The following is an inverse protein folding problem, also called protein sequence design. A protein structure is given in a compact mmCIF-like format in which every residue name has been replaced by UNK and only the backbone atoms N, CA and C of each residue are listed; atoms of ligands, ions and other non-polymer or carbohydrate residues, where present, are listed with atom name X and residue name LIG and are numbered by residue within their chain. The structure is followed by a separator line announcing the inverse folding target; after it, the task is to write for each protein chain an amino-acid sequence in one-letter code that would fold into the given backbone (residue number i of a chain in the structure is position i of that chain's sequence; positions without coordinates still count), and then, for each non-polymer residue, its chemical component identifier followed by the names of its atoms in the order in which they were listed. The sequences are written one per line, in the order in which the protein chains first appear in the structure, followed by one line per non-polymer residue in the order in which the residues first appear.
data_IF_848200884557
#
_entry.id   IF_848200884557
#
_cell.length_a   1.000
_cell.length_b   1.000
_cell.length_c   1.000
_cell.angle_alpha   90.00
_cell.angle_beta   90.00
_cell.angle_gamma   90.00
#
_symmetry.space_group_name_H-M   'P 1'
#
loop_
_entity.id
_entity.type
_entity.pdbx_description
1 polymer ?
#
# COMPACT_ATOMS: atom_id res chain seq x y z
N UNK A 1 -11.20 -8.05 8.56
CA UNK A 1 -11.40 -6.87 8.65
C UNK A 1 -10.77 -5.84 8.07
N UNK A 2 -11.53 -4.84 7.63
CA UNK A 2 -10.63 -3.78 6.68
C UNK A 2 -9.31 -3.18 8.18
N UNK A 3 -8.77 -2.70 8.17
CA UNK A 3 -8.28 -2.12 8.43
C UNK A 3 -8.19 -0.36 8.23
N UNK A 4 -8.50 0.18 9.07
CA UNK A 4 -8.98 1.46 8.33
C UNK A 4 -8.04 2.83 9.04
N UNK A 5 -7.60 3.74 8.73
CA UNK A 5 -6.72 4.71 9.56
C UNK A 5 -7.67 5.20 10.25
N UNK A 6 -6.88 5.33 11.77
CA UNK A 6 -7.77 5.88 12.58
C UNK A 6 -7.98 7.40 13.10
N UNK A 7 -7.79 7.80 12.50
CA UNK A 7 -8.64 9.38 12.02
C UNK A 7 -9.20 9.74 11.07
N UNK A 8 -9.49 10.63 11.31
CA UNK A 8 -10.83 11.15 10.17
C UNK A 8 -9.73 11.97 8.98
N UNK A 9 -9.01 12.45 9.69
CA UNK A 9 -7.76 13.54 9.16
C UNK A 9 -7.16 12.73 8.35
N UNK A 10 -6.44 11.76 8.97
CA UNK A 10 -5.34 10.60 8.11
C UNK A 10 -5.85 10.16 7.03
N UNK A 11 -7.48 9.60 7.45
CA UNK A 11 -8.34 9.50 6.25
C UNK A 11 -8.57 10.27 4.96
N UNK A 12 -8.70 11.88 5.11
CA UNK A 12 -8.62 12.49 4.71
C UNK A 12 -7.59 12.91 3.87
N UNK A 13 -6.18 12.79 4.15
CA UNK A 13 -5.13 12.83 3.46
C UNK A 13 -4.79 11.39 2.80
N UNK A 14 -5.04 10.54 3.01
CA UNK A 14 -4.89 9.27 1.96
C UNK A 14 -5.82 9.08 0.58
N UNK A 15 -7.11 9.49 0.89
CA UNK A 15 -7.42 9.60 -0.20
C UNK A 15 -7.34 11.25 -1.16
N UNK A 16 -7.12 12.00 -0.50
CA UNK A 16 -6.65 13.61 -1.36
C UNK A 16 -5.20 12.93 -1.88
N UNK A 17 -4.63 12.14 -1.52
CA UNK A 17 -2.72 12.43 -1.94
C UNK A 17 -2.43 11.28 -2.41
N UNK A 18 -3.00 9.73 -1.72
CA UNK A 18 -2.39 8.44 -1.80
C UNK A 18 -3.14 7.41 -2.74
N UNK A 19 -4.62 7.56 -2.44
CA UNK A 19 -5.72 6.43 -3.10
C UNK A 19 -5.75 7.44 -4.90
N UNK A 20 -5.97 6.13 -5.33
CA UNK A 20 -5.96 5.92 -6.83
C UNK A 20 -7.39 6.18 -7.25
N UNK A 21 -7.95 6.78 -8.41
CA UNK A 21 -9.75 6.01 -9.26
C UNK A 21 -9.56 4.85 -9.60
N UNK A 22 -10.47 3.93 -8.65
CA UNK A 22 -10.59 2.88 -9.66
C UNK A 22 -11.82 3.10 -10.58
N UNK A 23 -11.81 3.25 -12.07
CA UNK A 23 -12.91 3.39 -12.98
C UNK A 23 -13.89 2.49 -12.71
N UNK A 24 -13.55 1.28 -12.97
CA UNK A 24 -14.47 -0.68 -13.08
C UNK A 24 -15.42 -0.30 -11.56
N UNK A 25 -15.18 -0.11 -10.45
CA UNK A 25 -15.34 0.30 -9.18
C UNK A 25 -16.22 1.56 -8.90
N UNK A 26 -15.65 2.73 -9.98
CA UNK A 26 -16.31 3.41 -9.48
C UNK A 26 -16.14 4.65 -8.46
N UNK A 27 -15.22 4.50 -7.78
CA UNK A 27 -14.45 4.76 -6.42
C UNK A 27 -13.13 4.57 -6.02
N UNK A 28 -12.61 5.44 -5.23
CA UNK A 28 -11.63 5.61 -4.66
C UNK A 28 -10.92 4.20 -4.35
N UNK A 29 -9.63 3.79 -4.47
CA UNK A 29 -8.67 2.82 -3.13
C UNK A 29 -8.73 2.93 -2.00
N UNK A 30 -9.57 2.11 -1.02
CA UNK A 30 -8.79 2.01 0.01
C UNK A 30 -7.98 2.04 0.89
N UNK A 31 -7.63 2.20 2.19
CA UNK A 31 -6.20 1.91 2.36
C UNK A 31 -5.10 0.60 2.76
N UNK A 32 -6.05 -0.20 2.75
CA UNK A 32 -5.85 -1.85 2.51
C UNK A 32 -5.49 -1.79 1.04
N UNK A 33 -6.37 -1.51 -0.18
CA UNK A 33 -5.95 -1.57 -1.57
C UNK A 33 -4.76 -0.79 -1.72
N UNK A 34 -4.62 0.42 -1.76
CA UNK A 34 -3.10 1.33 -1.81
C UNK A 34 -2.30 0.83 -1.12
N UNK A 35 -2.38 0.09 -0.06
CA UNK A 35 -0.97 -0.57 0.85
C UNK A 35 -0.56 -2.25 0.05
N UNK A 36 -1.38 -2.38 -0.71
CA UNK A 36 -1.61 -3.53 -1.14
C UNK A 36 -0.72 -3.40 -2.54
N UNK A 37 -1.00 -2.52 -3.11
CA UNK A 37 -0.52 -2.26 -4.90
C UNK A 37 0.80 -1.86 -4.83
N UNK A 38 1.47 -0.95 -3.32
CA UNK A 38 2.52 -0.79 -3.24
C UNK A 38 3.57 -1.83 -2.94
N UNK A 39 2.96 -3.28 -2.20
CA UNK A 39 3.69 -4.20 -2.17
C UNK A 39 4.00 -5.21 -3.68
N UNK A 40 2.63 -5.00 -4.50
CA UNK A 40 2.76 -6.05 -5.58
C UNK A 40 3.67 -5.35 -6.53
N UNK A 41 4.04 -3.99 -7.25
CA UNK A 41 4.91 -2.97 -7.35
C UNK A 41 6.19 -3.29 -7.25
N UNK A 42 6.54 -3.77 -5.55
CA UNK A 42 7.72 -4.12 -4.86
C UNK A 42 8.16 -4.77 -5.52
N UNK A 43 7.17 -6.42 -4.85
CA UNK A 43 7.57 -7.90 -5.53
C UNK A 43 7.66 -7.68 -7.00
N UNK A 44 7.28 -8.35 -7.95
CA UNK A 44 7.87 -7.39 -9.53
C UNK A 44 9.29 -7.02 -9.61
N UNK A 45 9.13 -5.64 -8.90
CA UNK A 45 10.46 -5.22 -9.35
C UNK A 45 11.63 -5.46 -8.99
N UNK A 46 11.54 -5.73 -7.61
CA UNK A 46 12.22 -6.51 -7.16
C UNK A 46 12.89 -8.11 -7.73
N UNK A 47 11.99 -8.80 -8.15
CA UNK A 47 12.62 -10.10 -8.77
C UNK A 47 12.90 -9.49 -10.08
N UNK A 48 12.65 -8.74 -10.94
CA UNK A 48 12.94 -8.16 -12.47
C UNK A 48 14.74 -7.55 -12.06
N UNK A 49 14.58 -6.94 -10.95
CA UNK A 49 15.82 -5.52 -11.35
C UNK A 49 16.71 -6.79 -9.95
N UNK A 50 16.66 -6.87 -9.19
CA UNK A 50 17.55 -7.41 -8.35
C UNK A 50 17.84 -8.85 -8.35
N UNK A 51 16.94 -9.89 -9.32
CA UNK A 51 16.46 -11.26 -8.73
C UNK A 51 16.32 -11.78 -7.36
N UNK A 52 15.88 -10.95 -6.88
CA UNK A 52 14.87 -11.29 -5.53
C UNK A 52 13.67 -11.52 -5.29
N UNK A 53 13.26 -12.51 -5.08
CA UNK A 53 12.13 -13.56 -4.75
C UNK A 53 11.60 -13.09 -3.28
N UNK A 54 10.97 -12.26 -2.73
CA UNK A 54 10.68 -11.44 -2.12
C UNK A 54 9.76 -13.04 -1.00
N UNK A 55 9.45 -13.53 0.01
CA UNK A 55 9.32 -14.57 0.81
C UNK A 55 7.64 -14.15 0.90
N UNK A 56 6.82 -14.79 1.02
CA UNK A 56 5.06 -14.75 1.22
C UNK A 56 5.28 -14.28 2.59
N UNK A 57 5.86 -14.64 3.82
CA UNK A 57 5.27 -14.46 5.08
C UNK A 57 6.26 -13.31 5.36
N UNK A 58 7.70 -12.93 4.47
CA UNK A 58 8.13 -11.36 5.08
C UNK A 58 6.90 -10.31 4.27
N UNK A 59 6.75 -10.38 2.86
CA UNK A 59 5.69 -9.44 2.49
C UNK A 59 4.29 -9.60 3.34
N UNK A 60 3.70 -10.83 3.60
CA UNK A 60 2.74 -10.18 4.76
C UNK A 60 3.08 -9.41 5.98
N UNK A 61 4.31 -10.07 6.44
CA UNK A 61 4.71 -9.34 8.25
C UNK A 61 4.51 -7.74 7.93
N UNK A 62 5.53 -7.61 6.54
CA UNK A 62 5.76 -6.40 5.95
C UNK A 62 4.18 -5.07 5.85
N UNK A 63 3.49 -5.85 5.35
CA UNK A 63 2.01 -5.32 5.05
C UNK A 63 0.92 -4.99 6.45
N UNK A 64 1.04 -5.94 7.05
CA UNK A 64 0.80 -5.34 8.19
C UNK A 64 0.77 -5.30 8.91
N UNK A 65 2.53 -4.78 8.98
CA UNK A 65 3.02 -3.28 9.64
C UNK A 65 3.01 -2.46 9.49
N UNK A 66 2.42 -1.63 8.26
CA UNK A 66 2.20 -0.80 7.45
C UNK A 66 1.07 -0.60 7.30
N UNK A 67 -0.11 -1.58 7.38
CA UNK A 67 -1.49 -1.25 7.66
C UNK A 67 -1.74 -0.92 9.30
N UNK A 68 -0.95 -1.36 10.27
CA UNK A 68 -0.88 -0.97 11.34
C UNK A 68 -0.65 0.47 11.94
N UNK A 69 0.27 0.62 10.97
CA UNK A 69 0.91 2.26 10.90
C UNK A 69 2.34 2.49 11.87
N UNK A 70 2.96 1.01 11.79
CA UNK A 70 4.11 0.63 12.60
C UNK A 70 5.35 1.03 12.17
N UNK A 71 5.35 0.67 10.49
CA UNK A 71 6.11 1.34 9.93
C UNK A 71 5.77 1.85 8.96
N UNK A 72 6.35 2.86 7.98
CA UNK A 72 6.09 3.48 6.47
C UNK A 72 6.95 3.51 5.46
N UNK A 73 6.40 3.21 4.31
CA UNK A 73 7.62 3.31 3.54
C UNK A 73 7.36 5.25 2.68
N UNK A 74 8.49 5.62 2.05
CA UNK A 74 8.38 6.35 1.59
C UNK A 74 7.29 7.01 0.68
N UNK A 75 6.63 8.31 1.44
CA UNK A 75 5.41 8.62 0.83
C UNK A 75 5.33 8.71 -0.63
N UNK A 76 6.53 8.86 -1.46
CA UNK A 76 5.97 9.02 -2.74
C UNK A 76 6.30 7.87 -3.71
N UNK A 77 7.00 6.75 -2.93
CA UNK A 77 6.67 5.12 -3.13
C UNK A 77 5.32 5.05 -3.23
N UNK A 78 4.67 5.54 -2.09
CA UNK A 78 3.37 5.24 -1.85
C UNK A 78 2.43 5.67 -3.01
N UNK A 79 2.83 6.79 -3.18
CA UNK A 79 1.98 7.59 -4.63
C UNK A 79 2.02 6.45 -6.07
N UNK A 80 3.26 6.62 -5.94
CA UNK A 80 3.63 6.37 -7.32
C UNK A 80 3.68 4.85 -7.95
N UNK A 81 3.78 3.83 -6.68
CA UNK A 81 3.92 2.61 -6.77
C UNK A 81 2.57 1.50 -7.73
#
# INVERSE_FOLDING_TARGET
MSKELPSLYQAFIHLSRYSRWLEEEGRRETWNETVSRYFDFFVDHLKETCNHDVPDELRRELEEAVLNLEIMPSMRALMTA
#
